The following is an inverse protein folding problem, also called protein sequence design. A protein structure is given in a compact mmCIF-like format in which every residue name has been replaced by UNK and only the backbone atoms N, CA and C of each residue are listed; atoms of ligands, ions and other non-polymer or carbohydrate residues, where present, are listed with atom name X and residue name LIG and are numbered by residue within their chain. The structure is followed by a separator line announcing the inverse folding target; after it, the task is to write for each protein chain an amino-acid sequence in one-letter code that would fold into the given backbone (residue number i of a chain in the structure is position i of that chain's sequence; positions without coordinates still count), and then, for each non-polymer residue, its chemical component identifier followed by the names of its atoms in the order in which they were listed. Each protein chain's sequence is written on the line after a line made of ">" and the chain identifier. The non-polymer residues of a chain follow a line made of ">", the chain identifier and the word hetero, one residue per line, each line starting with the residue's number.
data_IF_342058229268
#
_entry.id   IF_342058229268
#
_cell.length_a   1.000
_cell.length_b   1.000
_cell.length_c   1.000
_cell.angle_alpha   90.00
_cell.angle_beta   90.00
_cell.angle_gamma   90.00
#
_symmetry.space_group_name_H-M   'P 1'
#
loop_
_entity.id
_entity.type
_entity.pdbx_description
1 polymer ?
#
# COMPACT_ATOMS: atom_id res chain seq x y z
N UNK A 1 13.78 -11.27 -18.33
CA UNK A 1 13.62 -12.36 -18.55
C UNK A 1 12.58 -12.45 -17.24
N UNK A 2 11.26 -13.18 -17.21
CA UNK A 2 10.22 -13.10 -15.97
C UNK A 2 10.36 -15.05 -15.93
N UNK A 3 10.52 -14.98 -14.24
CA UNK A 3 10.51 -16.16 -13.67
C UNK A 3 9.37 -16.45 -12.94
N UNK A 4 8.80 -17.35 -12.63
CA UNK A 4 7.43 -17.97 -12.59
C UNK A 4 7.92 -19.08 -11.47
N UNK A 5 7.43 -18.82 -10.59
CA UNK A 5 7.65 -20.65 -9.53
C UNK A 5 6.47 -20.52 -8.87
N UNK A 6 6.17 -21.60 -9.26
CA UNK A 6 4.68 -22.31 -8.32
C UNK A 6 5.18 -23.50 -7.82
N UNK A 7 5.41 -23.46 -6.26
CA UNK A 7 5.39 -24.76 -5.57
C UNK A 7 4.59 -25.86 -5.57
N UNK A 8 4.41 -26.62 -6.42
CA UNK A 8 3.41 -27.72 -6.31
C UNK A 8 3.09 -27.99 -5.19
N UNK A 9 3.47 -27.87 -3.86
CA UNK A 9 2.96 -28.28 -2.55
C UNK A 9 2.27 -27.45 -1.47
N UNK A 10 2.58 -25.99 -2.01
CA UNK A 10 1.65 -24.98 -1.21
C UNK A 10 1.63 -23.34 -2.21
N UNK A 11 0.06 -23.50 -1.96
CA UNK A 11 -0.52 -21.92 -2.51
C UNK A 11 -0.15 -20.41 -2.84
N UNK A 12 1.56 -20.86 -3.53
CA UNK A 12 2.17 -19.39 -3.72
C UNK A 12 2.24 -19.12 -4.65
N UNK A 13 2.53 -18.09 -5.65
CA UNK A 13 3.16 -17.71 -6.62
C UNK A 13 4.17 -16.57 -6.40
N UNK A 14 4.93 -16.89 -7.05
CA UNK A 14 6.32 -16.04 -6.97
C UNK A 14 7.00 -16.08 -8.42
N UNK A 15 7.01 -14.27 -8.27
CA UNK A 15 7.03 -13.36 -9.95
C UNK A 15 8.46 -12.96 -9.32
N UNK A 16 9.25 -12.99 -10.61
CA UNK A 16 10.85 -12.40 -10.49
C UNK A 16 10.73 -11.93 -11.96
N UNK A 17 10.99 -10.71 -12.16
CA UNK A 17 11.68 -9.71 -13.20
C UNK A 17 9.52 -8.81 -13.59
N UNK A 18 9.24 -8.82 -15.16
CA UNK A 18 8.58 -7.91 -15.65
C UNK A 18 7.43 -8.75 -15.81
N UNK A 19 5.88 -8.95 -15.05
CA UNK A 19 5.08 -9.64 -15.34
C UNK A 19 3.15 -8.82 -15.52
N UNK A 20 2.88 -9.66 -16.82
CA UNK A 20 1.51 -8.50 -17.13
C UNK A 20 1.15 -9.58 -17.54
N UNK A 21 -0.26 -9.86 -16.68
CA UNK A 21 -1.24 -10.81 -16.59
C UNK A 21 -2.39 -9.95 -16.50
N UNK A 22 -3.24 -10.93 -16.66
CA UNK A 22 -5.02 -10.33 -16.70
C UNK A 22 -5.52 -10.35 -14.82
N UNK A 23 -5.02 -11.37 -14.22
CA UNK A 23 -5.17 -11.61 -13.15
C UNK A 23 -4.18 -13.11 -12.53
N UNK A 24 -4.05 -12.50 -11.09
CA UNK A 24 -3.13 -13.46 -10.18
C UNK A 24 -4.11 -13.69 -8.99
N UNK A 25 -4.35 -15.03 -8.99
CA UNK A 25 -5.10 -15.23 -7.73
C UNK A 25 -3.96 -16.80 -7.07
N UNK A 26 -3.71 -16.68 -5.86
CA UNK A 26 -2.69 -17.66 -4.76
C UNK A 26 -3.14 -17.27 -3.90
N UNK A 27 -2.75 -18.27 -2.77
CA UNK A 27 -2.50 -17.86 -1.02
C UNK A 27 -2.17 -17.14 -0.27
N UNK A 28 -0.67 -16.88 -1.45
CA UNK A 28 0.26 -15.81 -0.95
C UNK A 28 0.79 -15.91 -2.29
N UNK A 29 1.18 -14.30 -2.44
CA UNK A 29 1.61 -13.86 -3.93
C UNK A 29 2.97 -12.65 -3.46
N UNK A 30 4.30 -12.80 -3.85
CA UNK A 30 5.63 -12.50 -3.97
C UNK A 30 6.17 -12.15 -4.99
N UNK A 31 6.14 -10.60 -5.37
CA UNK A 31 6.64 -10.23 -6.73
C UNK A 31 7.79 -9.28 -6.35
N UNK A 32 8.68 -9.82 -7.04
CA UNK A 32 9.86 -8.49 -7.09
C UNK A 32 10.05 -8.63 -8.95
N UNK A 33 10.20 -6.87 -9.07
CA UNK A 33 10.35 -6.50 -10.16
C UNK A 33 8.81 -5.51 -10.62
N UNK A 34 8.71 -5.58 -12.13
CA UNK A 34 7.81 -4.97 -12.62
C UNK A 34 5.84 -5.90 -12.95
N UNK A 35 5.06 -5.51 -11.86
CA UNK A 35 3.75 -5.71 -12.51
C UNK A 35 2.76 -5.10 -12.88
N UNK A 36 1.95 -5.55 -13.69
CA UNK A 36 1.12 -5.06 -14.60
C UNK A 36 0.14 -5.95 -14.77
N UNK A 37 -1.27 -6.19 -13.83
CA UNK A 37 -2.21 -7.10 -13.66
C UNK A 37 -3.14 -5.81 -13.26
N UNK A 38 -4.49 -6.14 -14.08
CA UNK A 38 -5.64 -5.66 -13.55
C UNK A 38 -6.36 -6.59 -12.75
N UNK A 39 -6.04 -7.38 -11.84
CA UNK A 39 -6.86 -8.14 -10.18
C UNK A 39 -5.43 -9.34 -9.98
N UNK A 40 -5.70 -8.44 -8.50
CA UNK A 40 -4.55 -9.31 -7.75
C UNK A 40 -5.44 -9.89 -6.86
N UNK A 41 -5.43 -11.02 -6.15
CA UNK A 41 -6.07 -11.63 -5.15
C UNK A 41 -5.65 -13.03 -4.20
N UNK A 42 -5.29 -12.24 -3.32
CA UNK A 42 -4.65 -13.45 -2.30
C UNK A 42 -5.35 -13.74 -0.85
N UNK A 43 -5.40 -15.03 -0.41
CA UNK A 43 -6.13 -15.15 0.93
C UNK A 43 -5.64 -15.02 2.12
N UNK A 44 -4.37 -14.74 1.71
CA UNK A 44 -3.63 -14.79 3.05
C UNK A 44 -2.05 -12.91 2.84
N UNK A 45 -1.37 -13.30 1.93
CA UNK A 45 -0.31 -12.25 1.76
C UNK A 45 0.20 -11.44 0.18
N UNK A 46 0.08 -10.89 -0.14
CA UNK A 46 0.82 -10.15 -1.00
C UNK A 46 1.54 -9.45 -0.65
N UNK A 47 2.74 -9.34 -1.55
CA UNK A 47 4.32 -8.93 -1.53
C UNK A 47 4.91 -8.42 -2.18
N UNK A 48 4.89 -7.31 -2.97
CA UNK A 48 5.31 -6.28 -4.13
C UNK A 48 6.62 -5.63 -3.96
N UNK A 49 7.28 -5.83 -4.20
CA UNK A 49 8.91 -5.16 -3.87
C UNK A 49 9.02 -4.93 -5.60
N UNK A 50 8.59 -3.35 -5.94
CA UNK A 50 9.59 -2.92 -7.55
C UNK A 50 8.35 -1.75 -7.88
N UNK A 51 7.57 -1.87 -8.93
CA UNK A 51 7.61 -0.91 -9.83
C UNK A 51 6.02 -1.65 -10.20
N UNK A 52 5.06 -1.11 -10.77
CA UNK A 52 3.84 -1.92 -11.28
C UNK A 52 2.68 -0.29 -11.70
N UNK A 53 1.50 -1.33 -12.12
CA UNK A 53 0.07 -0.84 -12.30
C UNK A 53 -1.43 -1.90 -12.06
N UNK A 54 -1.65 -1.90 -11.14
CA UNK A 54 -2.48 -2.82 -10.46
C UNK A 54 -3.76 -2.50 -10.50
N UNK A 55 -5.07 -2.68 -11.14
CA UNK A 55 -6.57 -2.57 -11.06
C UNK A 55 -6.99 -2.44 -9.64
N UNK A 56 -6.84 -3.79 -9.26
CA UNK A 56 -7.38 -4.41 -7.67
C UNK A 56 -6.77 -4.84 -7.35
N UNK A 57 -6.26 -4.36 -5.54
CA UNK A 57 -5.23 -5.80 -5.12
C UNK A 57 -6.30 -5.82 -3.80
N UNK A 58 -6.65 -7.08 -3.96
CA UNK A 58 -6.91 -7.81 -2.69
C UNK A 58 -6.32 -8.88 -1.83
N UNK A 59 -6.19 -8.74 -0.48
CA UNK A 59 -6.03 -9.76 0.42
C UNK A 59 -6.05 -9.50 1.85
N UNK A 60 -5.57 -10.38 2.74
CA UNK A 60 -5.75 -10.40 4.18
C UNK A 60 -4.33 -9.45 4.52
N UNK A 61 -3.21 -9.42 4.12
CA UNK A 61 -1.84 -8.55 4.32
C UNK A 61 -1.43 -8.00 3.32
N UNK A 62 -1.13 -6.62 3.02
CA UNK A 62 -0.47 -6.39 1.73
C UNK A 62 1.11 -5.72 2.53
N UNK A 63 2.18 -5.88 1.54
CA UNK A 63 3.43 -5.33 1.40
C UNK A 63 3.83 -4.55 0.14
N UNK A 64 4.08 -3.24 0.11
CA UNK A 64 3.71 -2.63 -0.84
C UNK A 64 5.81 -1.90 -1.14
N UNK A 65 6.55 -2.18 -1.26
CA UNK A 65 7.56 -2.01 -1.52
C UNK A 65 8.29 -1.33 -3.04
N UNK A 66 7.73 0.50 -2.92
CA UNK A 66 8.48 0.66 -4.35
C UNK A 66 10.10 0.93 -4.53
N UNK A 67 10.08 0.78 -5.62
CA UNK A 67 11.59 0.48 -6.40
C UNK A 67 12.11 2.17 -6.80
N UNK A 68 12.48 2.38 -8.22
CA UNK A 68 13.01 3.25 -8.87
C UNK A 68 11.30 3.78 -9.59
N UNK A 69 10.55 3.32 -9.49
CA UNK A 69 9.29 3.72 -10.34
C UNK A 69 8.63 3.24 -9.57
N UNK A 70 7.09 4.05 -9.53
CA UNK A 70 6.30 4.32 -8.58
C UNK A 70 5.46 2.70 -8.51
N UNK A 71 4.62 2.35 -7.81
CA UNK A 71 3.64 1.07 -7.52
C UNK A 71 2.50 1.91 -7.64
N UNK A 72 1.28 1.87 -8.46
CA UNK A 72 0.54 2.28 -8.61
C UNK A 72 -0.59 1.54 -8.56
N UNK A 73 -1.79 1.94 -7.72
CA UNK A 73 -3.49 0.93 -8.08
C UNK A 73 -4.47 1.69 -7.57
N UNK A 74 -4.92 1.21 -8.69
CA UNK A 74 -6.76 1.74 -8.43
C UNK A 74 -7.41 1.68 -7.46
N UNK A 75 -7.52 0.44 -6.78
CA UNK A 75 -8.91 -0.54 -5.57
C UNK A 75 -7.42 -1.07 -4.90
N UNK A 76 -7.27 -0.85 -3.82
CA UNK A 76 -7.06 -1.89 -2.75
C UNK A 76 -7.88 -2.03 -1.06
N UNK A 77 -8.36 -3.52 -1.28
CA UNK A 77 -8.88 -3.67 -0.35
C UNK A 77 -7.74 -5.27 1.13
N UNK A 78 -7.37 -4.33 1.61
CA UNK A 78 -6.40 -5.30 2.79
C UNK A 78 -6.68 -4.86 4.01
N UNK A 79 -6.47 -6.40 4.82
CA UNK A 79 -7.15 -6.03 6.38
C UNK A 79 -5.67 -5.44 6.74
N UNK A 80 -4.65 -5.35 6.53
CA UNK A 80 -3.51 -4.73 6.84
C UNK A 80 -2.81 -4.59 5.44
N UNK A 81 -2.35 -3.58 5.76
CA UNK A 81 -1.42 -2.60 4.57
C UNK A 81 -0.25 -2.16 5.13
N UNK A 82 1.22 -2.35 4.74
CA UNK A 82 2.65 -1.55 4.92
C UNK A 82 2.67 -1.27 3.63
N UNK A 83 2.63 -0.40 3.38
CA UNK A 83 3.11 0.58 2.30
C UNK A 83 4.36 1.87 2.35
N UNK A 84 5.25 1.12 1.36
CA UNK A 84 6.92 1.79 1.58
C UNK A 84 7.46 2.31 0.26
N UNK A 85 7.07 4.00 0.32
CA UNK A 85 7.80 4.38 -1.14
C UNK A 85 9.18 4.31 -0.50
N UNK A 86 9.96 4.45 -1.64
CA UNK A 86 11.80 4.10 -1.37
C UNK A 86 12.31 5.74 -2.59
N UNK A 87 12.47 5.45 -3.53
CA UNK A 87 12.92 6.41 -4.45
C UNK A 87 11.69 7.22 -5.24
N UNK A 88 10.70 6.25 -5.65
CA UNK A 88 9.46 6.48 -5.95
C UNK A 88 8.19 6.23 -4.73
N UNK A 89 6.95 7.11 -5.26
CA UNK A 89 6.04 7.24 -3.96
C UNK A 89 5.12 5.44 -4.38
N UNK A 90 4.40 5.00 -3.41
CA UNK A 90 3.31 3.98 -3.63
C UNK A 90 1.83 5.18 -3.42
N UNK A 91 1.23 4.66 -4.74
CA UNK A 91 0.22 5.69 -5.43
C UNK A 91 -1.34 4.82 -4.94
N UNK A 92 -2.21 4.94 -4.55
CA UNK A 92 -3.40 4.22 -3.96
C UNK A 92 -4.59 4.98 -4.33
N UNK A 93 -5.24 4.92 -5.52
CA UNK A 93 -6.44 5.70 -5.52
C UNK A 93 -7.42 5.47 -4.75
N UNK A 94 -8.36 3.80 -4.41
CA UNK A 94 -9.21 4.49 -3.35
C UNK A 94 -8.41 3.22 -2.51
N UNK A 95 -8.51 2.97 -1.43
CA UNK A 95 -7.94 2.39 -0.45
C UNK A 95 -8.74 2.29 0.83
N UNK A 96 -9.16 0.60 1.11
CA UNK A 96 -9.84 0.44 2.46
C UNK A 96 -9.01 -0.65 2.83
N UNK A 97 -8.70 -0.30 4.18
CA UNK A 97 -7.91 -1.41 5.38
C UNK A 97 -8.84 -1.22 6.74
N UNK A 98 -7.82 -2.34 7.57
CA UNK A 98 -8.09 -2.35 9.05
C UNK A 98 -7.11 -1.38 9.27
N UNK A 99 -6.02 -1.46 8.90
CA UNK A 99 -4.98 -1.04 9.37
C UNK A 99 -4.01 -0.78 8.35
N UNK A 100 -3.07 0.52 8.47
CA UNK A 100 -2.23 0.79 7.57
C UNK A 100 -0.78 1.78 8.30
N UNK A 101 0.10 1.23 7.72
CA UNK A 101 1.61 1.90 7.83
C UNK A 101 1.98 2.08 6.87
N UNK A 102 2.05 3.44 6.35
CA UNK A 102 2.48 4.60 5.00
C UNK A 102 3.93 5.20 5.53
N UNK A 103 4.58 5.13 4.40
CA UNK A 103 6.06 5.94 4.16
C UNK A 103 5.86 6.35 2.82
N UNK A 104 6.21 7.49 2.68
CA UNK A 104 6.56 8.19 1.01
C UNK A 104 4.90 7.52 0.34
N UNK A 105 3.81 7.51 0.89
CA UNK A 105 2.88 6.75 -0.07
C UNK A 105 1.37 8.16 -0.74
N UNK A 106 0.65 8.46 -1.41
CA UNK A 106 0.31 9.10 -2.02
C UNK A 106 -1.44 8.30 -2.12
N UNK A 107 -2.65 8.59 -1.54
CA UNK A 107 -3.83 7.87 -1.26
C UNK A 107 -5.09 8.80 -1.88
N UNK A 108 -5.52 8.63 -2.36
CA UNK A 108 -7.07 9.47 -3.05
C UNK A 108 -7.64 9.52 -1.85
N UNK A 109 -8.34 8.10 -1.86
CA UNK A 109 -9.55 8.24 -1.02
C UNK A 109 -9.14 7.24 0.33
N UNK A 110 -9.33 7.33 1.48
CA UNK A 110 -8.70 6.43 2.47
C UNK A 110 -10.17 6.38 3.55
N UNK A 111 -10.64 4.57 3.70
CA UNK A 111 -11.16 4.27 5.11
C UNK A 111 -10.32 2.95 5.38
N UNK A 112 -10.04 3.42 6.47
CA UNK A 112 -9.61 2.84 7.96
C UNK A 112 -9.93 2.79 9.04
N UNK A 113 -9.52 1.73 10.01
CA UNK A 113 -9.85 1.61 11.30
C UNK A 113 -8.70 2.26 11.89
N UNK A 114 -7.53 2.11 11.62
CA UNK A 114 -6.18 2.72 11.87
C UNK A 114 -5.25 3.07 10.95
N UNK A 115 -4.64 4.56 11.23
CA UNK A 115 -3.31 4.84 10.18
C UNK A 115 -2.63 5.15 10.97
N UNK A 116 -1.04 4.77 10.67
CA UNK A 116 0.20 5.75 10.37
C UNK A 116 0.82 6.15 9.55
N UNK A 117 1.07 7.45 9.55
CA UNK A 117 1.84 8.09 8.88
C UNK A 117 2.77 8.73 9.25
N UNK A 118 3.96 7.41 8.27
CA UNK A 118 5.14 8.60 8.58
C UNK A 118 5.63 9.81 7.71
N UNK A 119 6.71 9.53 6.98
CA UNK A 119 7.65 10.85 6.06
C UNK A 119 6.39 10.46 5.03
N UNK A 120 6.46 11.72 4.55
CA UNK A 120 5.76 12.28 2.91
C UNK A 120 4.64 11.41 2.53
N UNK A 121 3.85 11.35 3.30
CA UNK A 121 2.48 11.07 2.83
C UNK A 121 1.26 11.67 2.80
N UNK A 122 0.55 11.45 1.66
CA UNK A 122 -0.49 12.59 1.75
C UNK A 122 -1.98 12.01 1.43
N UNK A 123 -2.84 12.41 1.89
CA UNK A 123 -4.57 11.71 1.83
C UNK A 123 -5.05 12.45 0.91
N UNK A 124 -6.09 12.97 -0.19
CA UNK A 124 -6.82 13.54 -0.84
C UNK A 124 -7.87 13.56 -0.04
N UNK A 125 -8.32 12.45 0.28
CA UNK A 125 -9.81 12.20 0.94
C UNK A 125 -9.77 11.32 1.93
N UNK A 126 -10.07 11.67 3.21
CA UNK A 126 -9.90 10.74 4.34
C UNK A 126 -11.34 10.38 4.85
N UNK A 127 -11.99 9.14 4.30
CA UNK A 127 -13.41 9.14 4.39
C UNK A 127 -13.82 8.67 5.90
N UNK A 128 -13.59 8.02 5.95
CA UNK A 128 -13.31 7.26 7.79
C UNK A 128 -11.70 6.76 8.26
N UNK A 129 -11.41 7.33 9.27
CA UNK A 129 -10.58 7.04 10.53
C UNK A 129 -10.88 6.84 11.84
N UNK A 130 -11.02 5.63 12.55
CA UNK A 130 -10.91 5.66 14.22
C UNK A 130 -9.95 5.99 14.90
N UNK A 131 -8.34 5.78 14.13
CA UNK A 131 -7.48 6.34 14.78
C UNK A 131 -6.67 6.53 13.75
N UNK A 132 -5.74 7.79 14.13
CA UNK A 132 -4.37 8.02 13.28
C UNK A 132 -3.20 8.76 13.93
N UNK A 133 -2.10 8.29 13.49
CA UNK A 133 -1.20 8.62 14.26
C UNK A 133 0.06 9.62 12.87
N UNK A 134 0.44 10.73 13.39
CA UNK A 134 1.08 11.27 12.33
C UNK A 134 2.71 11.23 12.88
N UNK A 135 3.82 10.54 12.45
CA UNK A 135 5.12 10.61 12.82
C UNK A 135 5.90 11.26 12.28
N UNK A 136 5.04 12.50 11.26
CA UNK A 136 6.37 13.49 10.16
C UNK A 136 5.02 14.29 10.13
N UNK A 137 5.96 15.60 10.26
CA UNK A 137 5.07 16.84 10.09
C UNK A 137 4.96 17.02 8.37
N UNK A 138 5.28 16.67 7.77
CA UNK A 138 4.30 17.02 6.70
C UNK A 138 4.15 16.05 5.91
N UNK A 139 3.55 15.02 6.43
CA UNK A 139 2.16 14.44 6.40
C UNK A 139 0.66 15.44 5.68
N UNK A 140 0.31 15.23 5.06
CA UNK A 140 -0.86 16.42 4.58
C UNK A 140 -2.09 15.02 4.22
N UNK A 141 -3.01 15.57 4.64
CA UNK A 141 -4.76 15.26 4.35
C UNK A 141 -5.30 16.81 3.78
N UNK A 142 -6.05 16.58 2.70
CA UNK A 142 -6.76 17.58 1.59
C UNK A 142 -8.36 17.63 2.57
N UNK A 143 -8.64 16.82 2.99
CA UNK A 143 -10.07 16.81 2.98
C UNK A 143 -10.20 15.79 4.10
N UNK A 144 -11.27 16.56 5.39
CA UNK A 144 -11.62 14.72 6.17
C UNK A 144 -13.30 14.97 6.56
N UNK A 145 -13.78 13.81 6.53
CA UNK A 145 -15.13 13.44 6.78
C UNK A 145 -15.29 12.91 8.52
N UNK A 146 -14.56 12.13 8.38
CA UNK A 146 -15.08 11.18 9.62
C UNK A 146 -13.50 10.92 10.23
N UNK A 147 -13.09 11.33 11.40
CA UNK A 147 -11.81 11.20 12.12
C UNK A 147 -11.94 11.14 13.54
N UNK A 148 -11.75 10.27 14.40
CA UNK A 148 -11.89 9.34 15.21
C UNK A 148 -10.30 10.41 16.29
N UNK A 149 -9.58 9.48 17.00
CA UNK A 149 -8.29 9.74 17.60
C UNK A 149 -7.21 10.43 16.69
N UNK A 150 -6.24 11.14 17.05
CA UNK A 150 -5.70 11.58 16.83
C UNK A 150 -3.99 11.99 17.72
N UNK A 151 -3.16 11.28 17.34
CA UNK A 151 -1.83 11.35 18.04
C UNK A 151 -0.74 12.09 17.21
N UNK A 152 0.30 12.78 17.59
CA UNK A 152 1.11 13.28 16.64
C UNK A 152 2.66 12.78 17.75
N UNK A 153 3.14 12.22 16.90
CA UNK A 153 4.65 11.50 17.34
C UNK A 153 5.37 12.19 16.64
N UNK A 154 5.63 13.38 16.83
CA UNK A 154 7.33 14.06 16.43
C UNK A 154 7.62 15.50 17.55
N UNK A 155 8.78 15.81 17.86
CA UNK A 155 8.98 17.05 18.63
C UNK A 155 9.13 18.21 17.41
N UNK A 156 8.18 19.11 17.40
CA UNK A 156 8.67 20.60 16.52
C UNK A 156 9.87 21.46 17.66
N UNK A 157 10.68 21.29 16.46
CA UNK A 157 11.95 21.84 17.29
C UNK A 157 11.20 23.29 17.14
N UNK A 158 11.67 24.01 18.73
CA UNK A 158 11.52 25.46 18.67
C UNK A 158 12.33 26.45 18.56
N UNK A 159 12.13 27.74 17.72
CA UNK A 159 13.15 28.59 17.27
C UNK A 159 12.55 29.36 18.19
N UNK A 160 13.63 29.27 19.09
CA UNK A 160 13.53 30.61 20.52
C UNK A 160 14.80 31.30 19.85
#
# INVERSE_FOLDING_TARGET
>A
MTRILKNSGNSSVVIIGRAKRPYIRARSILVTGVLVTPLVVSDEEVVISGSGKIGVLASKTCVLISGRKPIIIDKAHCINLVALGTKSPVTIKHLKAISIFAKRVLIGELETREAVFAELCGVKQLLRASRVVFSDPHVYIEEIRDLGEVTYNYKLLNYT
#
